data_IF_721770994481
#
_entry.id   IF_721770994481
#
_cell.length_a   1.000
_cell.length_b   1.000
_cell.length_c   1.000
_cell.angle_alpha   90.00
_cell.angle_beta   90.00
_cell.angle_gamma   90.00
#
_symmetry.space_group_name_H-M   'P 1'
#
loop_
_entity.id
_entity.type
_entity.pdbx_description
1 polymer ?
#
# COMPACT_ATOMS: atom_id res chain seq x y z
N UNK A 1 -11.76 19.27 -1.91
CA UNK A 1 -12.70 19.45 -1.61
C UNK A 1 -12.59 21.30 -0.79
N UNK A 2 -13.90 22.29 -1.83
CA UNK A 2 -14.10 23.29 -0.79
C UNK A 2 -14.91 23.38 0.36
N UNK A 3 -14.40 24.26 1.23
CA UNK A 3 -15.31 23.70 2.95
C UNK A 3 -16.75 24.09 2.18
N UNK A 4 -17.44 23.55 1.32
CA UNK A 4 -19.01 23.31 1.15
C UNK A 4 -19.85 23.01 3.07
N UNK A 5 -19.88 24.10 3.51
CA UNK A 5 -21.07 24.59 3.93
C UNK A 5 -21.82 24.65 2.96
N UNK A 6 -22.75 23.43 2.53
CA UNK A 6 -23.70 23.67 1.68
C UNK A 6 -24.11 24.50 1.14
N UNK A 7 -23.75 25.58 1.46
CA UNK A 7 -25.19 26.92 0.77
C UNK A 7 -26.14 27.02 2.09
N UNK A 8 -26.15 26.68 3.23
CA UNK A 8 -27.20 26.93 4.26
C UNK A 8 -28.05 25.21 3.72
N UNK A 9 -27.89 24.20 2.92
CA UNK A 9 -28.95 23.33 2.42
C UNK A 9 -28.61 22.33 3.79
N UNK A 10 -30.18 21.46 3.58
CA UNK A 10 -30.17 20.12 4.36
C UNK A 10 -30.46 19.29 3.99
N UNK A 11 -29.89 18.03 4.51
CA UNK A 11 -29.96 16.76 3.49
C UNK A 11 -28.86 16.01 4.43
N UNK A 12 -28.68 14.62 3.35
CA UNK A 12 -27.89 13.83 3.38
C UNK A 12 -26.82 13.80 2.52
N UNK A 13 -25.36 13.64 2.89
CA UNK A 13 -24.37 13.59 2.01
C UNK A 13 -24.10 12.11 2.27
N UNK A 14 -24.18 11.19 1.64
CA UNK A 14 -23.78 9.78 0.80
C UNK A 14 -22.30 9.70 0.40
N UNK A 15 -21.58 9.13 1.75
CA UNK A 15 -19.99 8.82 1.09
C UNK A 15 -19.87 7.51 1.23
N UNK A 16 -19.32 7.21 0.00
CA UNK A 16 -18.68 5.55 -0.22
C UNK A 16 -17.15 5.64 -0.11
N UNK A 17 -16.78 4.70 -0.02
CA UNK A 17 -15.45 4.23 0.21
C UNK A 17 -15.40 2.72 -0.01
N UNK A 18 -13.73 2.43 -0.17
CA UNK A 18 -13.50 0.79 -0.87
C UNK A 18 -14.06 -0.24 0.14
N UNK A 19 -14.30 -1.41 -0.17
CA UNK A 19 -14.65 -2.11 0.44
C UNK A 19 -15.92 -2.09 0.97
N UNK A 20 -17.21 -1.39 0.53
CA UNK A 20 -18.54 -1.43 0.79
C UNK A 20 -18.76 -0.61 1.76
N UNK A 21 -17.83 0.25 2.18
CA UNK A 21 -18.05 0.75 3.92
C UNK A 21 -18.48 2.46 3.24
N UNK A 22 -19.92 2.62 3.79
CA UNK A 22 -20.61 4.00 3.34
C UNK A 22 -20.52 4.75 4.80
N UNK A 23 -21.03 5.64 4.58
CA UNK A 23 -21.05 6.77 5.50
C UNK A 23 -22.11 7.80 5.01
N UNK A 24 -22.80 8.39 6.31
CA UNK A 24 -23.86 9.38 5.90
C UNK A 24 -23.95 10.22 6.93
N UNK A 25 -23.57 11.40 6.09
CA UNK A 25 -23.46 12.56 6.86
C UNK A 25 -24.69 13.82 7.12
N UNK A 26 -25.39 13.66 7.89
CA UNK A 26 -26.72 14.49 8.24
C UNK A 26 -26.93 16.01 8.12
N UNK A 27 -26.88 17.10 7.51
CA UNK A 27 -27.03 18.34 7.52
C UNK A 27 -27.97 18.58 7.76
N UNK A 28 -28.40 20.00 8.63
CA UNK A 28 -29.52 20.84 8.92
C UNK A 28 -28.80 22.18 8.56
N UNK A 29 -29.17 23.01 7.44
CA UNK A 29 -28.75 24.34 7.32
C UNK A 29 -27.29 24.43 7.25
N UNK A 30 -26.50 23.70 6.62
CA UNK A 30 -25.39 23.26 6.77
C UNK A 30 -24.33 22.92 7.84
N UNK A 31 -25.24 22.88 9.46
CA UNK A 31 -24.64 22.35 10.28
C UNK A 31 -24.50 20.77 10.09
N UNK A 32 -23.54 19.77 10.54
CA UNK A 32 -23.80 18.46 10.60
C UNK A 32 -24.35 17.91 11.99
N UNK A 33 -25.56 17.30 12.29
CA UNK A 33 -26.34 17.00 13.00
C UNK A 33 -26.22 15.88 13.68
N UNK A 34 -25.33 14.99 12.49
CA UNK A 34 -25.49 13.23 12.71
C UNK A 34 -24.26 12.70 11.87
N UNK A 35 -23.61 12.13 12.23
CA UNK A 35 -23.01 11.06 11.26
C UNK A 35 -22.92 9.80 11.47
N UNK A 36 -23.13 8.98 10.36
CA UNK A 36 -23.11 7.52 10.56
C UNK A 36 -22.10 6.68 9.41
N UNK A 37 -21.88 5.53 10.27
CA UNK A 37 -20.70 4.62 9.17
C UNK A 37 -20.71 3.78 10.03
N UNK A 38 -21.13 2.40 9.04
CA UNK A 38 -21.52 1.16 9.68
C UNK A 38 -22.17 0.63 11.18
N UNK A 39 -21.63 0.33 12.24
CA UNK A 39 -22.31 0.35 13.04
C UNK A 39 -21.91 1.90 14.07
N UNK A 40 -20.84 2.65 13.59
CA UNK A 40 -21.01 4.17 14.63
C UNK A 40 -21.41 4.75 14.00
N UNK A 41 -21.67 5.75 14.84
CA UNK A 41 -22.94 6.94 15.02
C UNK A 41 -21.85 8.18 15.69
N UNK A 42 -22.47 9.53 14.99
CA UNK A 42 -22.15 10.82 16.15
C UNK A 42 -20.34 10.70 15.60
N UNK A 43 -19.69 11.50 16.45
CA UNK A 43 -18.22 12.21 16.32
C UNK A 43 -17.36 11.02 16.22
N UNK A 44 -17.54 9.96 16.38
CA UNK A 44 -16.86 9.14 15.90
C UNK A 44 -17.10 8.30 14.79
N UNK A 45 -18.02 8.48 14.47
CA UNK A 45 -18.49 7.96 12.75
C UNK A 45 -17.58 9.47 11.94
N UNK A 46 -17.67 10.78 12.16
CA UNK A 46 -17.25 11.67 11.35
C UNK A 46 -15.81 11.14 11.47
N UNK A 47 -14.93 10.97 12.88
CA UNK A 47 -13.53 10.90 12.50
C UNK A 47 -13.11 9.53 12.01
N UNK A 48 -13.71 8.37 11.67
CA UNK A 48 -13.56 7.27 10.19
C UNK A 48 -13.83 7.62 9.47
N UNK A 49 -14.71 8.33 9.13
CA UNK A 49 -14.92 8.40 7.38
C UNK A 49 -13.96 9.65 7.32
N UNK A 50 -13.33 10.23 7.63
CA UNK A 50 -12.49 11.51 7.09
C UNK A 50 -10.93 10.47 7.21
N UNK A 51 -10.54 9.36 7.25
CA UNK A 51 -9.48 8.54 7.19
C UNK A 51 -9.39 8.26 5.84
N UNK A 52 -10.56 8.01 4.94
CA UNK A 52 -10.89 7.68 3.71
C UNK A 52 -9.96 8.86 2.84
N UNK A 53 -9.33 8.25 1.75
CA UNK A 53 -8.51 8.98 0.72
C UNK A 53 -9.83 8.86 -0.70
N UNK A 54 -10.07 7.71 -0.71
CA UNK A 54 -10.50 7.17 -2.07
C UNK A 54 -12.38 6.97 -1.91
N UNK A 55 -12.44 8.78 -1.87
CA UNK A 55 -14.30 8.43 -1.79
C UNK A 55 -15.06 8.93 -2.79
N UNK A 56 -16.26 8.47 -2.78
CA UNK A 56 -17.29 8.87 -3.79
C UNK A 56 -18.19 9.53 -2.56
N UNK A 57 -18.61 10.58 -3.59
CA UNK A 57 -19.58 11.48 -2.77
C UNK A 57 -21.33 12.15 -3.53
N UNK A 58 -22.25 11.40 -3.03
CA UNK A 58 -23.71 11.80 -3.70
C UNK A 58 -24.41 12.91 -2.67
N UNK A 59 -24.84 13.75 -2.46
CA UNK A 59 -25.22 14.86 -1.79
C UNK A 59 -27.12 14.63 -2.28
N UNK A 60 -27.96 14.00 -1.13
CA UNK A 60 -29.65 14.06 -1.63
C UNK A 60 -30.19 15.57 -0.54
N UNK A 61 -30.46 16.66 -1.18
CA UNK A 61 -31.49 17.89 -0.56
C UNK A 61 -32.38 17.60 0.27
N UNK A 62 -33.04 17.79 1.10
CA UNK A 62 -34.47 17.58 2.02
C UNK A 62 -34.22 17.89 3.38
N UNK A 63 -35.92 17.87 4.04
CA UNK A 63 -35.43 17.53 5.34
C UNK A 63 -35.63 15.68 5.68
N UNK A 64 -34.58 15.61 6.76
CA UNK A 64 -34.48 13.96 6.67
C UNK A 64 -34.89 13.66 7.81
N UNK A 65 -35.91 12.61 7.89
CA UNK A 65 -36.61 11.54 9.41
C UNK A 65 -35.84 10.89 8.86
N UNK A 66 -35.79 10.19 10.81
CA UNK A 66 -35.09 9.06 11.12
C UNK A 66 -34.01 9.17 11.40
N UNK A 67 -33.17 10.15 12.20
CA UNK A 67 -31.86 10.42 12.57
C UNK A 67 -31.72 10.88 14.09
N UNK A 68 -31.13 10.99 15.23
CA UNK A 68 -31.24 11.33 16.10
C UNK A 68 -29.93 12.81 16.31
N UNK A 69 -30.27 13.69 16.47
CA UNK A 69 -29.14 14.59 16.38
C UNK A 69 -27.74 14.52 17.56
N UNK A 70 -27.05 14.31 17.20
CA UNK A 70 -25.49 14.41 18.61
C UNK A 70 -25.46 15.45 18.79
N UNK A 71 -25.11 16.04 20.57
CA UNK A 71 -25.07 17.44 20.50
C UNK A 71 -23.36 17.73 21.03
N UNK A 72 -22.88 16.33 20.53
CA UNK A 72 -21.23 16.03 20.39
C UNK A 72 -20.49 16.52 19.39
N UNK A 73 -21.27 16.87 18.48
CA UNK A 73 -21.08 16.96 17.08
C UNK A 73 -20.30 18.72 16.78
N UNK A 74 -19.30 18.51 16.50
CA UNK A 74 -18.74 20.25 16.55
C UNK A 74 -18.32 19.79 14.97
N UNK A 75 -19.39 20.73 14.39
CA UNK A 75 -19.47 20.82 12.66
C UNK A 75 -18.13 21.71 12.61
N UNK A 76 -17.68 23.07 13.51
CA UNK A 76 -16.87 23.69 13.30
C UNK A 76 -14.99 22.85 13.13
N UNK A 77 -15.17 22.02 13.94
CA UNK A 77 -13.86 20.37 14.32
C UNK A 77 -13.83 19.67 12.99
N UNK A 78 -15.33 19.39 12.44
CA UNK A 78 -15.62 18.00 11.06
C UNK A 78 -14.86 19.37 10.35
N UNK A 79 -15.40 20.36 9.79
CA UNK A 79 -14.78 21.17 8.44
C UNK A 79 -13.62 21.21 8.68
N UNK A 80 -12.38 21.64 9.56
CA UNK A 80 -11.19 21.75 9.99
C UNK A 80 -10.58 20.61 9.69
N UNK A 81 -10.80 19.75 10.23
CA UNK A 81 -10.70 18.36 9.42
C UNK A 81 -10.24 18.21 8.15
N UNK A 82 -11.38 17.78 7.58
CA UNK A 82 -11.45 17.97 6.10
C UNK A 82 -10.56 19.00 5.72
N UNK A 83 -10.89 20.10 5.71
CA UNK A 83 -9.93 21.07 4.84
C UNK A 83 -8.48 20.75 5.11
N UNK A 84 -8.10 20.30 6.36
CA UNK A 84 -6.32 19.53 6.38
C UNK A 84 -6.30 18.36 5.55
N UNK A 85 -7.36 17.54 5.25
CA UNK A 85 -7.24 16.28 4.99
C UNK A 85 -7.19 16.37 3.75
N UNK A 86 -8.07 17.30 2.90
CA UNK A 86 -8.29 17.85 2.00
C UNK A 86 -6.56 18.34 1.60
N UNK A 87 -6.16 19.36 1.80
CA UNK A 87 -4.58 19.85 1.58
C UNK A 87 -3.57 18.49 1.18
N UNK A 88 -3.86 17.80 2.72
CA UNK A 88 -2.78 16.77 2.89
C UNK A 88 -2.89 15.90 1.68
N UNK A 89 -4.34 15.02 1.10
CA UNK A 89 -4.72 14.63 -0.04
C UNK A 89 -3.96 15.26 -1.40
N UNK A 90 -4.22 16.49 -1.65
CA UNK A 90 -3.58 16.99 -2.96
C UNK A 90 -1.87 16.75 -2.59
N UNK A 91 -1.41 17.18 -1.71
CA UNK A 91 0.01 16.90 -1.54
C UNK A 91 0.70 15.51 -2.09
N UNK A 92 -0.39 14.77 -1.31
CA UNK A 92 -0.45 12.83 -1.09
C UNK A 92 -0.29 12.67 -3.25
N UNK A 93 -1.29 13.16 -3.84
CA UNK A 93 -1.62 12.75 -5.02
C UNK A 93 -0.92 13.64 -6.10
N UNK A 94 0.04 14.36 -6.00
CA UNK A 94 1.33 14.80 -6.31
C UNK A 94 2.52 14.17 -6.54
N UNK A 95 2.78 13.32 -5.21
CA UNK A 95 3.96 12.42 -5.23
C UNK A 95 3.54 11.25 -5.17
N UNK A 96 2.28 10.41 -4.84
CA UNK A 96 1.92 9.33 -5.16
C UNK A 96 0.74 9.36 -5.79
N UNK A 97 0.83 9.20 -7.11
CA UNK A 97 -0.30 9.53 -8.51
C UNK A 97 -1.27 8.02 -8.43
N UNK A 98 -0.59 7.07 -7.79
CA UNK A 98 -1.02 5.77 -8.44
C UNK A 98 -1.01 4.81 -6.94
N UNK A 99 -2.20 4.42 -6.10
CA UNK A 99 -1.75 3.56 -5.17
C UNK A 99 -1.31 2.58 -5.33
N UNK A 100 -1.23 2.04 -6.41
CA UNK A 100 0.04 0.51 -6.57
C UNK A 100 0.81 1.37 -6.53
N UNK A 101 1.73 2.34 -6.80
CA UNK A 101 2.76 2.78 -6.76
C UNK A 101 3.90 1.98 -5.55
N UNK A 102 4.99 1.42 -6.27
CA UNK A 102 6.20 0.53 -5.27
C UNK A 102 7.15 1.65 -5.00
N UNK A 103 7.55 1.30 -3.60
CA UNK A 103 8.42 2.56 -3.08
C UNK A 103 9.75 1.65 -2.41
N UNK A 104 10.88 2.08 -2.27
CA UNK A 104 11.74 1.56 -1.78
C UNK A 104 12.86 2.39 -0.76
N UNK A 105 12.87 2.21 0.27
CA UNK A 105 13.54 3.04 1.52
C UNK A 105 15.28 3.29 0.90
N UNK A 106 15.77 4.00 1.14
CA UNK A 106 17.36 4.10 0.66
C UNK A 106 17.76 4.15 2.35
N UNK A 107 18.68 3.16 2.88
CA UNK A 107 18.81 3.09 4.15
C UNK A 107 19.90 4.50 4.49
N UNK A 108 20.48 4.55 3.34
CA UNK A 108 21.76 5.18 3.23
C UNK A 108 21.43 6.83 3.65
N UNK A 109 19.91 7.21 3.24
CA UNK A 109 19.78 8.27 3.83
C UNK A 109 18.91 8.27 4.70
N UNK A 110 18.41 7.29 5.51
CA UNK A 110 17.56 7.86 7.04
C UNK A 110 18.25 8.71 7.78
N UNK A 111 19.65 8.89 7.29
CA UNK A 111 20.19 10.36 8.34
C UNK A 111 19.05 11.46 8.13
N UNK A 112 18.58 11.44 7.03
CA UNK A 112 18.11 13.02 6.43
C UNK A 112 16.70 13.13 7.10
N UNK A 113 15.99 11.67 7.95
CA UNK A 113 15.01 11.72 8.49
C UNK A 113 15.06 11.93 10.05
N UNK A 114 15.90 13.50 10.01
CA UNK A 114 15.95 14.02 11.62
C UNK A 114 14.12 14.27 12.36
N UNK A 115 13.28 14.63 11.10
CA UNK A 115 11.85 14.47 11.80
C UNK A 115 10.77 13.78 11.77
N UNK A 116 11.29 12.39 11.49
CA UNK A 116 10.45 11.01 11.31
C UNK A 116 9.90 10.34 12.95
N UNK A 117 9.10 10.17 12.89
CA UNK A 117 8.67 9.67 14.27
C UNK A 117 8.54 8.23 14.44
N UNK A 118 8.34 7.08 15.24
CA UNK A 118 8.16 5.63 15.38
C UNK A 118 7.28 5.16 14.25
N UNK A 119 6.16 5.74 13.80
CA UNK A 119 5.17 5.12 12.95
C UNK A 119 5.35 5.17 11.37
N UNK A 120 6.80 6.20 11.24
CA UNK A 120 7.35 6.80 10.00
C UNK A 120 8.06 5.40 9.41
N UNK A 121 8.85 5.25 10.54
CA UNK A 121 9.91 4.00 10.51
C UNK A 121 9.15 3.13 10.30
N UNK A 122 7.83 2.75 10.94
CA UNK A 122 7.32 1.35 10.77
C UNK A 122 6.69 1.38 9.26
N UNK A 123 6.38 2.23 8.62
CA UNK A 123 6.16 2.56 7.27
C UNK A 123 7.19 2.15 6.35
N UNK A 124 7.99 2.75 6.74
CA UNK A 124 9.79 2.81 6.18
C UNK A 124 10.36 1.49 5.37
N UNK A 125 9.97 1.10 6.85
CA UNK A 125 9.77 -0.83 7.04
C UNK A 125 9.22 -1.59 6.28
N UNK A 126 8.21 -0.84 5.51
CA UNK A 126 7.41 -1.97 4.62
C UNK A 126 7.52 -1.48 3.09
N UNK A 127 8.52 -0.28 2.84
CA UNK A 127 8.51 0.08 1.67
C UNK A 127 10.28 -0.52 1.04
N UNK A 128 10.02 -1.85 0.79
CA UNK A 128 10.93 -2.82 0.88
C UNK A 128 11.55 -2.62 -0.85
N UNK A 129 10.50 -1.96 -1.80
CA UNK A 129 10.67 -1.53 -3.31
C UNK A 129 10.36 -3.19 -4.29
N UNK A 130 9.02 -4.00 -3.61
CA UNK A 130 8.46 -4.51 -4.23
C UNK A 130 7.20 -4.83 -3.54
N UNK A 131 6.75 -4.04 -2.62
CA UNK A 131 5.25 -3.92 -1.88
C UNK A 131 4.59 -2.91 -2.40
N UNK A 132 3.41 -3.15 -3.08
CA UNK A 132 2.85 -1.83 -3.68
C UNK A 132 2.11 -1.10 -2.28
N UNK A 133 1.79 0.29 -2.38
CA UNK A 133 1.08 1.19 -1.23
C UNK A 133 -0.41 0.05 -0.84
N UNK A 134 -0.85 -0.43 -1.90
CA UNK A 134 -1.93 -0.85 -1.56
C UNK A 134 -1.39 -1.71 -0.69
N UNK A 135 -0.54 -3.06 -0.97
CA UNK A 135 -0.22 -4.54 0.09
C UNK A 135 0.10 -3.78 1.29
N UNK A 136 0.71 -2.22 1.05
CA UNK A 136 1.64 -2.16 2.32
C UNK A 136 0.10 -1.60 3.68
N UNK A 137 -0.79 -0.79 3.03
CA UNK A 137 -1.98 -0.86 3.28
C UNK A 137 -2.41 -2.33 4.23
N UNK A 138 -2.49 -3.09 3.33
CA UNK A 138 -3.27 -4.50 3.77
C UNK A 138 -2.74 -5.25 4.74
N UNK A 139 -1.38 -5.01 5.14
CA UNK A 139 -0.52 -5.78 6.05
C UNK A 139 -0.07 -4.48 7.56
N UNK A 140 -0.28 -3.34 7.19
CA UNK A 140 -0.11 -2.40 7.81
C UNK A 140 -1.05 -1.96 9.71
N UNK A 141 -1.85 -2.53 9.37
CA UNK A 141 -3.37 -2.53 10.03
C UNK A 141 -3.79 -1.05 10.33
N UNK A 142 -3.51 0.41 9.12
CA UNK A 142 -3.41 1.44 9.24
C UNK A 142 -4.65 1.76 8.57
N UNK A 143 -5.21 3.00 8.63
CA UNK A 143 -5.83 3.48 7.49
C UNK A 143 -5.38 4.01 6.38
N UNK A 144 -6.06 4.08 4.87
CA UNK A 144 -5.31 4.57 3.73
C UNK A 144 -4.50 6.17 3.98
N UNK A 145 -5.20 6.98 4.55
CA UNK A 145 -4.68 8.00 4.73
C UNK A 145 -3.67 8.00 5.76
N UNK A 146 -3.35 7.04 6.45
CA UNK A 146 -2.24 7.34 7.43
C UNK A 146 -1.26 6.90 6.61
N UNK A 147 -1.36 5.62 5.69
CA UNK A 147 -0.24 5.17 5.38
C UNK A 147 0.66 5.94 3.89
N UNK A 148 -0.44 6.91 3.34
CA UNK A 148 -0.58 7.73 2.25
C UNK A 148 0.50 8.40 3.00
N UNK A 149 0.27 9.14 3.70
CA UNK A 149 0.75 10.30 4.22
C UNK A 149 2.18 10.05 4.86
N UNK A 150 2.38 8.95 5.93
CA UNK A 150 3.51 8.31 6.06
C UNK A 150 4.81 8.21 5.64
N UNK A 151 4.22 7.28 3.98
CA UNK A 151 4.83 7.27 2.91
C UNK A 151 5.05 8.71 1.94
N UNK A 152 4.25 9.44 1.71
CA UNK A 152 4.99 10.90 1.33
C UNK A 152 5.55 11.95 1.97
N UNK A 153 5.44 11.91 3.78
CA UNK A 153 6.68 12.28 4.32
C UNK A 153 8.22 11.61 3.90
N UNK A 154 8.09 10.04 4.02
CA UNK A 154 9.37 9.86 3.48
C UNK A 154 9.83 9.66 2.10
N UNK A 155 8.92 9.79 1.11
CA UNK A 155 9.13 10.81 -0.08
C UNK A 155 10.06 12.33 -0.41
N UNK A 156 9.55 13.06 0.69
CA UNK A 156 9.48 14.29 0.78
C UNK A 156 10.91 14.56 1.74
N UNK A 157 11.22 13.56 2.17
CA UNK A 157 12.38 13.60 2.72
C UNK A 157 13.42 13.17 2.49
N UNK A 158 13.83 12.41 0.72
CA UNK A 158 14.09 11.69 0.31
C UNK A 158 14.90 10.57 0.69
N UNK A 159 14.02 9.89 1.36
CA UNK A 159 14.46 8.56 2.54
C UNK A 159 13.85 7.49 1.40
N UNK A 160 12.46 7.82 0.72
CA UNK A 160 11.84 6.69 -0.08
C UNK A 160 12.08 7.03 -1.23
N UNK A 161 12.03 6.14 -2.47
CA UNK A 161 12.04 6.61 -3.99
C UNK A 161 11.27 5.61 -4.31
N UNK A 162 10.47 6.03 -5.37
CA UNK A 162 10.31 4.99 -6.27
C UNK A 162 10.75 3.85 -6.87
N UNK A 163 10.46 2.93 -7.22
CA UNK A 163 11.08 1.81 -7.23
C UNK A 163 10.30 0.89 -8.59
N UNK A 164 10.77 0.25 -9.57
CA UNK A 164 9.85 -0.33 -10.43
C UNK A 164 9.01 -1.37 -10.06
N UNK A 165 7.64 -1.19 -10.19
CA UNK A 165 6.50 -2.00 -9.30
C UNK A 165 6.90 -3.45 -10.13
N UNK A 166 7.89 -4.52 -10.09
CA UNK A 166 7.83 -5.55 -10.32
C UNK A 166 6.44 -6.55 -9.76
N UNK A 167 6.08 -6.49 -10.65
CA UNK A 167 4.40 -7.79 -10.19
C UNK A 167 5.07 -9.16 -9.98
N UNK A 168 5.34 -9.16 -8.47
CA UNK A 168 5.22 -10.68 -8.08
C UNK A 168 4.76 -11.81 -8.65
N UNK A 169 5.29 -12.70 -9.17
CA UNK A 169 4.67 -13.92 -10.03
C UNK A 169 3.12 -14.55 -8.86
N UNK A 170 2.55 -14.91 -9.61
CA UNK A 170 1.31 -15.58 -8.66
C UNK A 170 1.67 -16.54 -7.62
N UNK A 171 1.58 -16.83 -6.41
CA UNK A 171 2.09 -17.63 -5.43
C UNK A 171 2.21 -19.23 -5.95
N UNK A 172 1.41 -19.96 -6.52
CA UNK A 172 1.33 -20.47 -6.99
C UNK A 172 1.89 -20.96 -8.11
N UNK A 173 2.08 -20.56 -9.32
CA UNK A 173 3.78 -20.19 -9.81
C UNK A 173 4.62 -20.30 -9.38
N UNK A 174 4.79 -19.17 -8.62
CA UNK A 174 6.16 -18.82 -7.57
C UNK A 174 6.85 -20.48 -7.53
N UNK A 175 5.95 -20.90 -6.61
CA UNK A 175 6.44 -22.43 -5.53
C UNK A 175 6.79 -23.27 -6.51
N UNK A 176 5.79 -23.59 -7.31
CA UNK A 176 6.25 -24.18 -8.77
C UNK A 176 7.53 -24.29 -9.14
N UNK A 177 7.63 -23.34 -9.17
CA UNK A 177 8.86 -22.71 -9.90
C UNK A 177 10.64 -22.89 -8.81
N UNK A 178 10.20 -22.46 -7.68
CA UNK A 178 11.21 -22.76 -6.32
C UNK A 178 11.21 -23.60 -6.33
N UNK A 179 10.05 -24.86 -5.99
CA UNK A 179 10.29 -26.34 -5.98
C UNK A 179 10.95 -27.12 -7.62
N UNK A 180 11.05 -26.51 -8.26
CA UNK A 180 11.37 -27.15 -9.85
C UNK A 180 13.14 -26.98 -9.81
N UNK A 181 13.46 -25.67 -9.33
CA UNK A 181 14.83 -25.21 -9.22
C UNK A 181 15.42 -25.77 -8.33
N UNK A 182 14.77 -25.81 -6.76
CA UNK A 182 15.40 -26.65 -5.72
C UNK A 182 15.92 -28.15 -6.14
N UNK A 183 14.18 -29.09 -6.59
CA UNK A 183 14.96 -30.41 -7.28
C UNK A 183 16.37 -30.34 -8.44
N UNK A 184 16.41 -29.36 -8.77
CA UNK A 184 16.96 -28.96 -10.14
C UNK A 184 18.68 -29.21 -9.68
N UNK A 185 18.58 -27.94 -8.66
CA UNK A 185 19.95 -27.64 -7.49
C UNK A 185 20.42 -28.78 -6.68
N UNK A 186 19.44 -29.70 -6.75
CA UNK A 186 19.43 -31.16 -5.43
C UNK A 186 19.97 -32.26 -6.28
N UNK A 187 19.69 -32.09 -7.26
CA UNK A 187 20.37 -33.17 -8.67
C UNK A 187 21.52 -32.87 -8.67
N UNK A 188 21.90 -31.26 -9.17
CA UNK A 188 23.29 -31.19 -9.76
C UNK A 188 24.19 -31.16 -8.15
N UNK A 189 24.21 -30.37 -7.27
CA UNK A 189 24.83 -30.47 -6.17
C UNK A 189 24.67 -30.58 -4.74
N UNK A 190 23.56 -31.67 -4.94
CA UNK A 190 23.40 -32.41 -4.00
C UNK A 190 21.90 -31.41 -2.89
N UNK A 191 22.35 -31.60 -1.34
CA UNK A 191 21.00 -31.07 -0.62
C UNK A 191 21.82 -29.84 -0.48
N UNK A 192 22.93 -29.31 -0.44
CA UNK A 192 23.33 -27.92 -0.64
C UNK A 192 23.17 -26.58 -1.71
N UNK A 193 22.07 -27.20 -2.82
CA UNK A 193 21.59 -26.24 -3.60
C UNK A 193 20.71 -25.59 -2.69
N UNK A 194 19.78 -25.83 -2.20
CA UNK A 194 19.25 -24.74 -1.36
C UNK A 194 19.72 -23.62 -0.88
N UNK A 195 20.96 -23.63 -0.52
CA UNK A 195 21.88 -22.89 0.15
C UNK A 195 21.99 -21.47 -0.92
N UNK A 196 22.37 -22.13 -2.10
CA UNK A 196 22.63 -21.37 -3.57
C UNK A 196 21.49 -20.37 -3.87
N UNK A 197 19.96 -20.91 -3.53
CA UNK A 197 18.80 -20.24 -3.84
C UNK A 197 18.99 -18.80 -2.97
N UNK A 198 19.29 -19.48 -1.60
CA UNK A 198 19.40 -18.56 -0.41
C UNK A 198 20.34 -17.19 -0.83
N UNK A 199 21.30 -17.72 -1.17
CA UNK A 199 22.79 -16.59 -1.56
C UNK A 199 22.23 -16.00 -2.86
N UNK A 200 21.73 -16.59 -3.70
CA UNK A 200 21.43 -15.67 -4.99
C UNK A 200 20.63 -14.67 -4.38
N UNK A 201 19.51 -15.41 -4.11
CA UNK A 201 18.63 -13.93 -3.78
C UNK A 201 18.64 -13.09 -2.24
N UNK A 202 19.88 -13.10 -1.82
CA UNK A 202 20.47 -12.01 -0.92
C UNK A 202 21.38 -11.53 -1.74
N UNK A 203 21.68 -11.79 -2.75
CA UNK A 203 22.82 -11.03 -3.83
C UNK A 203 22.28 -10.22 -4.17
N UNK A 204 20.83 -10.78 -4.85
CA UNK A 204 19.63 -9.53 -5.64
C UNK A 204 18.63 -8.58 -4.65
N UNK A 205 19.42 -8.83 -3.60
CA UNK A 205 18.38 -8.22 -2.47
C UNK A 205 16.73 -8.16 -2.56
N UNK A 206 16.54 -9.22 -2.96
CA UNK A 206 15.26 -9.61 -3.08
C UNK A 206 15.03 -11.24 -2.07
N UNK A 207 13.60 -10.90 -2.08
CA UNK A 207 13.06 -12.46 -1.15
C UNK A 207 12.37 -13.28 -2.36
N UNK A 208 12.10 -14.42 -2.36
CA UNK A 208 11.57 -15.66 -2.22
C UNK A 208 10.04 -14.92 -2.96
N UNK A 209 9.28 -14.80 -1.99
CA UNK A 209 7.81 -14.21 -2.17
C UNK A 209 7.74 -12.80 -2.80
N UNK A 210 9.07 -12.16 -3.21
CA UNK A 210 9.17 -11.25 -4.14
C UNK A 210 9.34 -11.62 -5.31
N UNK A 211 10.19 -12.45 -5.92
CA UNK A 211 10.42 -12.66 -7.23
C UNK A 211 9.34 -12.78 -8.39
N UNK A 212 9.47 -11.60 -9.64
CA UNK A 212 8.90 -11.77 -10.68
C UNK A 212 9.49 -12.27 -11.41
N UNK A 213 8.73 -12.68 -12.66
CA UNK A 213 9.14 -13.46 -14.03
C UNK A 213 10.43 -12.82 -14.75
N UNK A 214 10.42 -11.20 -14.74
CA UNK A 214 11.25 -10.62 -14.79
C UNK A 214 12.72 -10.84 -14.17
N UNK A 215 12.73 -10.95 -13.07
CA UNK A 215 13.36 -11.59 -12.32
C UNK A 215 14.34 -13.30 -12.28
N UNK A 216 14.03 -13.90 -12.83
CA UNK A 216 13.81 -15.17 -12.94
C UNK A 216 15.69 -15.44 -13.71
N UNK A 217 15.47 -14.56 -14.91
CA UNK A 217 17.00 -14.72 -15.89
C UNK A 217 18.28 -14.12 -14.99
N UNK A 218 17.60 -13.50 -14.26
CA UNK A 218 18.88 -12.61 -12.72
C UNK A 218 19.00 -13.49 -11.99
N UNK A 219 18.25 -14.40 -11.50
CA UNK A 219 18.59 -15.56 -10.55
C UNK A 219 19.18 -16.79 -10.95
N UNK A 220 18.78 -17.10 -12.26
CA UNK A 220 19.73 -18.25 -12.71
C UNK A 220 21.23 -18.33 -12.84
N UNK A 221 21.47 -16.67 -13.08
CA UNK A 221 23.10 -16.03 -13.88
C UNK A 221 24.00 -15.71 -12.27
N UNK A 222 23.55 -15.81 -11.21
CA UNK A 222 23.48 -15.24 -9.80
C UNK A 222 24.46 -16.61 -9.25
N UNK A 223 23.08 -17.72 -9.82
CA UNK A 223 23.13 -18.92 -8.95
C UNK A 223 24.77 -19.49 -9.67
N UNK A 224 24.36 -19.44 -10.87
CA UNK A 224 25.48 -20.00 -12.20
C UNK A 224 26.75 -19.47 -12.02
N UNK A 225 26.87 -18.29 -11.13
CA UNK A 225 28.37 -18.09 -10.66
C UNK A 225 28.60 -18.94 -9.66
N UNK A 226 28.24 -19.29 -9.04
CA UNK A 226 28.67 -20.21 -7.94
C UNK A 226 28.47 -21.74 -8.39
N UNK A 227 27.86 -22.20 -9.03
CA UNK A 227 28.36 -23.30 -9.95
C UNK A 227 29.62 -23.22 -10.44
N UNK A 228 30.32 -24.38 -11.17
CA UNK A 228 31.27 -25.20 -11.95
C UNK A 228 30.38 -25.16 -13.31
N UNK A 229 31.73 -24.93 -14.41
CA UNK A 229 31.30 -25.16 -15.54
C UNK A 229 30.26 -26.15 -16.59
N UNK A 230 30.51 -27.10 -15.47
CA UNK A 230 29.39 -28.43 -15.88
C UNK A 230 28.44 -28.46 -15.39
N UNK A 231 27.75 -28.08 -14.12
CA UNK A 231 26.81 -27.33 -13.55
C UNK A 231 26.31 -26.06 -13.90
N UNK A 232 26.65 -25.61 -14.60
CA UNK A 232 26.39 -24.36 -15.07
C UNK A 232 25.35 -24.52 -16.53
N UNK A 233 26.24 -25.19 -17.16
CA UNK A 233 25.67 -25.48 -18.45
C UNK A 233 24.48 -26.53 -18.29
N UNK A 234 24.30 -27.45 -17.53
CA UNK A 234 23.15 -27.81 -17.42
C UNK A 234 21.87 -27.56 -16.50
N UNK A 235 22.46 -26.44 -15.98
CA UNK A 235 21.76 -25.31 -15.38
C UNK A 235 20.62 -24.76 -16.31
N UNK A 236 22.09 -24.51 -17.49
CA UNK A 236 21.29 -23.31 -18.67
C UNK A 236 20.25 -24.23 -19.10
N UNK A 237 21.16 -25.40 -19.47
CA UNK A 237 19.95 -26.24 -20.66
C UNK A 237 18.27 -26.82 -19.64
N UNK A 238 18.36 -26.71 -18.30
CA UNK A 238 17.02 -27.21 -17.91
C UNK A 238 16.27 -25.83 -17.86
N UNK A 239 16.82 -24.69 -17.71
CA UNK A 239 16.40 -23.03 -17.94
C UNK A 239 15.26 -22.98 -19.22
N UNK A 240 16.28 -23.60 -20.61
CA UNK A 240 15.70 -23.15 -21.97
C UNK A 240 14.33 -24.93 -21.79
N UNK A 241 14.64 -25.79 -21.12
CA UNK A 241 13.23 -26.41 -21.02
C UNK A 241 12.17 -26.16 -20.47
N UNK A 242 12.62 -25.47 -19.27
CA UNK A 242 11.57 -25.31 -18.39
C UNK A 242 10.25 -23.66 -19.02
N UNK A 243 11.22 -23.17 -19.70
CA UNK A 243 10.58 -21.80 -19.86
C UNK A 243 10.05 -22.09 -21.85
N UNK A 244 9.97 -23.31 -22.22
CA UNK A 244 9.33 -24.23 -23.26
C UNK A 244 7.45 -24.29 -22.73
N UNK A 245 6.87 -23.84 -21.63
CA UNK A 245 5.83 -24.51 -21.26
C UNK A 245 4.48 -23.10 -20.50
#
# INVERSE_FOLDING_TARGET
MKPLVFNGKSGVLHVEYKYDDQARLYLKEGLVEQVETGRLQGQKAAYTCMRWVSISTDFQEGEQDGYTPDPAIDTNAILSYLEKAAKNIEVINKYIPDPDAVFRVDSGRLHRAKKLNAEDFKIALLLDGKRSLSEVLAISGKSELAVLTHACKLILAGVARPAPAKKSMPEKERNDFLHALQDKLTELVGPAGSLLIEDAFSAMGIDAESLAREDIPQLLQEIGTLLDAEEREALAGWSDEYHLN
#
